data_IF_384536568190
#
_entry.id   IF_384536568190
#
_cell.length_a   1.000
_cell.length_b   1.000
_cell.length_c   1.000
_cell.angle_alpha   90.00
_cell.angle_beta   90.00
_cell.angle_gamma   90.00
#
_symmetry.space_group_name_H-M   'P 1'
#
loop_
_entity.id
_entity.type
_entity.pdbx_description
1 polymer ?
#
# COMPACT_ATOMS: atom_id res chain seq x y z
N UNK A 1 -6.68 17.99 6.24
CA UNK A 1 -6.55 16.45 6.14
C UNK A 1 -7.19 15.49 4.85
N UNK A 2 -6.35 14.75 4.52
CA UNK A 2 -7.07 14.31 2.82
C UNK A 2 -7.53 12.78 2.87
N UNK A 3 -8.58 13.32 2.54
CA UNK A 3 -9.52 11.32 2.01
C UNK A 3 -8.65 10.50 1.59
N UNK A 4 -8.76 9.53 1.88
CA UNK A 4 -8.58 8.22 1.04
C UNK A 4 -9.67 7.60 0.36
N UNK A 5 -9.37 7.16 -0.80
CA UNK A 5 -10.35 7.33 -2.16
C UNK A 5 -9.88 6.05 -2.75
N UNK A 6 -10.85 5.16 -3.43
CA UNK A 6 -10.28 4.05 -4.84
C UNK A 6 -12.15 3.52 -5.04
N UNK A 7 -11.71 2.93 -6.49
CA UNK A 7 -12.46 2.56 -6.98
C UNK A 7 -13.66 0.94 -6.16
N UNK A 8 -14.29 1.37 -5.74
CA UNK A 8 -15.59 0.13 -5.29
C UNK A 8 -14.99 -1.15 -5.91
N UNK A 9 -15.30 -1.30 -7.49
CA UNK A 9 -15.14 -2.50 -8.01
C UNK A 9 -13.58 -2.93 -8.05
N UNK A 10 -12.75 -2.27 -7.57
CA UNK A 10 -11.03 -2.83 -7.51
C UNK A 10 -11.20 -3.15 -6.45
N UNK A 11 -11.78 -2.61 -5.19
CA UNK A 11 -11.97 -2.97 -4.06
C UNK A 11 -12.08 -4.79 -3.62
N UNK A 12 -13.77 -4.66 -4.12
CA UNK A 12 -14.56 -5.99 -3.97
C UNK A 12 -13.50 -7.34 -5.01
N UNK A 13 -12.98 -6.61 -5.82
CA UNK A 13 -12.21 -7.56 -6.51
C UNK A 13 -10.96 -8.23 -5.75
N UNK A 14 -10.42 -7.26 -5.33
CA UNK A 14 -9.00 -7.27 -4.42
C UNK A 14 -9.26 -8.20 -3.19
N UNK A 15 -10.93 -8.06 -2.87
CA UNK A 15 -10.91 -8.58 -1.49
C UNK A 15 -11.21 -10.00 -1.94
N UNK A 16 -11.72 -9.87 -3.19
CA UNK A 16 -12.41 -12.03 -3.44
C UNK A 16 -10.82 -12.95 -3.72
N UNK A 17 -10.05 -11.82 -4.48
CA UNK A 17 -8.62 -12.43 -4.92
C UNK A 17 -7.49 -12.75 -3.50
N UNK A 18 -7.53 -11.53 -3.28
CA UNK A 18 -6.61 -11.54 -2.21
C UNK A 18 -6.91 -11.38 -0.58
N UNK A 19 -8.48 -11.31 -0.62
CA UNK A 19 -8.57 -11.17 0.80
C UNK A 19 -8.32 -10.03 1.59
N UNK A 20 -7.99 -9.05 1.06
CA UNK A 20 -7.57 -7.75 1.63
C UNK A 20 -8.50 -6.62 0.52
N UNK A 21 -8.63 -5.39 1.64
CA UNK A 21 -9.42 -4.53 0.87
C UNK A 21 -8.76 -3.16 1.00
N UNK A 22 -9.31 -2.37 0.51
CA UNK A 22 -8.55 -0.85 0.89
C UNK A 22 -9.30 -0.24 2.02
N UNK A 23 -9.95 -1.03 2.45
CA UNK A 23 -10.26 -0.83 4.14
C UNK A 23 -9.02 -1.43 4.97
N UNK A 24 -8.59 -2.41 4.36
CA UNK A 24 -7.84 -2.87 5.26
C UNK A 24 -6.61 -2.00 5.10
N UNK A 25 -6.14 -1.40 4.25
CA UNK A 25 -4.70 -0.51 4.07
C UNK A 25 -5.17 0.45 5.16
N UNK A 26 -6.40 1.31 5.23
CA UNK A 26 -6.49 2.71 5.61
C UNK A 26 -6.26 2.10 7.34
N UNK A 27 -7.09 1.35 7.62
CA UNK A 27 -7.07 0.55 8.65
C UNK A 27 -5.63 0.77 9.09
N UNK A 28 -4.85 0.01 8.69
CA UNK A 28 -3.27 -0.14 8.97
C UNK A 28 -2.62 1.43 8.95
N UNK A 29 -2.77 1.81 7.77
CA UNK A 29 -2.53 3.54 7.85
C UNK A 29 -2.60 4.39 9.44
N UNK A 30 -3.80 3.97 9.75
CA UNK A 30 -4.18 4.64 10.91
C UNK A 30 -3.82 3.96 11.82
N UNK A 31 -3.56 2.86 12.14
CA UNK A 31 -2.38 2.23 13.33
C UNK A 31 -1.39 2.97 13.39
N UNK A 32 -0.45 3.22 12.21
CA UNK A 32 0.87 3.34 12.52
C UNK A 32 1.55 2.16 11.55
N UNK A 33 0.73 1.14 11.05
CA UNK A 33 1.37 0.38 10.05
C UNK A 33 2.37 0.37 8.68
N UNK A 34 2.24 1.81 8.39
CA UNK A 34 2.67 2.38 7.27
C UNK A 34 4.32 2.66 7.61
N UNK A 35 5.11 1.79 6.71
CA UNK A 35 6.50 1.62 6.78
C UNK A 35 7.07 2.86 6.10
N UNK A 36 6.98 2.68 4.99
CA UNK A 36 7.53 3.70 3.87
C UNK A 36 6.69 4.51 3.11
N UNK A 37 7.08 5.53 2.03
CA UNK A 37 6.78 5.96 0.88
C UNK A 37 8.22 5.66 -0.06
N UNK A 38 7.46 5.02 -1.23
CA UNK A 38 8.58 4.96 -2.30
C UNK A 38 8.35 5.48 -3.07
N UNK A 39 9.23 6.69 -4.29
CA UNK A 39 8.62 6.87 -5.29
C UNK A 39 8.86 6.26 -6.48
N UNK A 40 7.88 6.20 -7.71
CA UNK A 40 7.77 5.68 -8.62
C UNK A 40 9.27 6.12 -9.89
N UNK A 41 9.87 5.28 -10.35
CA UNK A 41 10.70 5.36 -10.71
C UNK A 41 11.05 6.16 -12.09
N UNK A 42 9.51 6.32 -12.71
CA UNK A 42 9.31 6.90 -14.39
C UNK A 42 8.65 8.37 -13.61
N UNK A 43 9.26 9.32 -12.74
CA UNK A 43 8.54 10.24 -12.35
C UNK A 43 7.72 11.22 -13.63
N UNK A 44 8.18 10.94 -14.58
CA UNK A 44 8.13 12.37 -15.94
C UNK A 44 6.36 11.31 -16.47
N UNK A 45 6.66 10.20 -16.16
CA UNK A 45 5.31 9.37 -17.01
C UNK A 45 4.58 9.40 -15.62
N UNK A 46 4.72 9.07 -14.34
CA UNK A 46 3.83 9.41 -13.21
C UNK A 46 4.01 10.58 -12.16
N UNK A 47 3.66 11.65 -12.26
CA UNK A 47 4.26 12.62 -11.56
C UNK A 47 4.16 13.04 -9.99
N UNK A 48 2.82 12.47 -10.08
CA UNK A 48 2.10 12.33 -8.86
C UNK A 48 1.52 11.02 -8.09
N UNK A 49 2.42 9.90 -8.74
CA UNK A 49 2.24 8.79 -8.09
C UNK A 49 3.18 8.08 -7.47
N UNK A 50 2.82 7.83 -5.89
CA UNK A 50 4.00 6.88 -5.64
C UNK A 50 3.40 6.08 -4.72
N UNK A 51 4.26 4.73 -3.95
CA UNK A 51 4.03 3.50 -3.36
C UNK A 51 3.74 3.99 -2.10
N UNK A 52 2.50 3.17 -1.04
CA UNK A 52 2.92 3.31 0.10
C UNK A 52 3.62 1.36 0.06
N UNK A 53 4.20 1.45 1.57
CA UNK A 53 4.64 0.22 2.22
C UNK A 53 3.79 0.33 3.04
N UNK A 54 2.91 -0.63 3.72
CA UNK A 54 1.97 -0.85 4.56
C UNK A 54 2.03 -2.09 5.16
N UNK A 55 2.87 -2.49 6.27
CA UNK A 55 2.67 -4.01 6.88
C UNK A 55 1.10 -3.91 7.60
N UNK A 56 0.67 -5.50 6.80
CA UNK A 56 -0.63 -6.09 7.31
C UNK A 56 -0.19 -7.37 7.72
N UNK A 57 -0.92 -7.95 8.92
CA UNK A 57 -0.84 -9.13 9.70
C UNK A 57 0.55 -10.01 9.07
N UNK A 58 1.80 -9.33 9.57
CA UNK A 58 3.07 -9.72 8.63
C UNK A 58 3.83 -9.49 7.35
N UNK A 59 3.00 -9.19 6.32
CA UNK A 59 3.28 -9.22 5.02
C UNK A 59 3.21 -7.59 4.71
N UNK A 60 4.51 -7.39 3.68
CA UNK A 60 4.42 -5.39 3.47
C UNK A 60 3.04 -5.95 2.34
N UNK A 61 2.37 -5.06 2.27
CA UNK A 61 1.73 -4.68 0.83
C UNK A 61 1.90 -3.34 0.32
N UNK A 62 2.50 -2.89 -1.30
CA UNK A 62 2.48 -1.99 -2.32
C UNK A 62 1.32 -1.43 -2.19
N UNK A 63 0.95 0.15 -1.83
CA UNK A 63 -0.13 0.30 -2.14
C UNK A 63 0.13 1.66 -3.01
N UNK A 64 0.19 1.59 -4.74
CA UNK A 64 0.30 2.90 -5.73
C UNK A 64 -0.81 4.06 -5.44
N UNK A 65 -0.68 5.29 -5.15
CA UNK A 65 -1.45 6.32 -5.06
C UNK A 65 -1.03 7.64 -5.66
N UNK A 66 -2.14 7.94 -5.84
CA UNK A 66 -2.25 9.60 -6.44
C UNK A 66 -2.50 10.62 -5.45
N UNK A 67 -1.75 11.49 -5.25
CA UNK A 67 -2.32 11.85 -4.08
C UNK A 67 -2.87 13.83 -4.82
N UNK A 68 -3.59 14.54 -4.07
CA UNK A 68 -3.58 15.80 -4.78
C UNK A 68 -3.89 16.83 -3.42
N UNK A 69 -4.64 17.63 -3.58
CA UNK A 69 -4.91 18.65 -2.57
C UNK A 69 -5.93 17.94 -1.49
N UNK A 70 -6.83 17.15 -1.63
CA UNK A 70 -7.93 16.88 -0.76
C UNK A 70 -7.85 15.56 -0.82
N UNK A 71 -7.37 14.57 -1.15
CA UNK A 71 -7.73 13.17 -1.52
C UNK A 71 -6.47 12.41 -1.39
N UNK A 72 -6.40 10.82 -1.30
CA UNK A 72 -5.26 10.41 -1.66
C UNK A 72 -6.06 8.90 -2.41
N UNK A 73 -5.73 9.20 -3.63
CA UNK A 73 -6.66 8.03 -4.48
C UNK A 73 -5.89 6.17 -4.61
N UNK A 74 -6.19 5.54 -3.96
CA UNK A 74 -5.33 4.45 -3.77
C UNK A 74 -5.77 3.30 -4.93
N UNK A 75 -4.58 3.28 -5.26
CA UNK A 75 -5.07 2.41 -7.28
C UNK A 75 -5.31 1.00 -6.96
N UNK A 76 -4.13 0.71 -6.19
CA UNK A 76 -4.26 -1.35 -6.05
C UNK A 76 -3.74 -1.54 -5.16
N UNK A 77 -3.78 -3.10 -4.46
CA UNK A 77 -2.54 -3.87 -2.78
C UNK A 77 -2.04 -4.89 -4.06
N UNK A 78 -0.58 -4.65 -3.92
CA UNK A 78 0.05 -5.69 -4.17
C UNK A 78 0.90 -6.35 -3.25
N UNK A 79 0.59 -7.44 -2.88
CA UNK A 79 1.88 -8.43 -2.04
C UNK A 79 2.99 -8.60 -2.38
N UNK A 80 4.05 -7.96 -1.51
CA UNK A 80 5.18 -7.85 -2.16
C UNK A 80 6.38 -9.07 -1.19
N UNK A 81 6.62 -9.90 -1.69
CA UNK A 81 7.33 -10.76 -0.61
C UNK A 81 8.91 -10.13 -0.42
N UNK A 82 9.33 -9.38 -1.67
CA UNK A 82 10.60 -8.71 -1.28
C UNK A 82 10.89 -7.73 -0.45
N UNK A 83 9.44 -6.67 -0.29
CA UNK A 83 9.22 -6.28 0.62
C UNK A 83 8.81 -6.46 2.05
N UNK A 84 8.26 -7.42 2.04
CA UNK A 84 7.56 -8.01 3.40
C UNK A 84 9.32 -8.37 4.26
N UNK A 85 10.59 -9.01 3.43
CA UNK A 85 11.99 -9.36 4.01
C UNK A 85 12.24 -8.18 4.39
N UNK A 86 12.33 -7.50 3.72
CA UNK A 86 13.04 -6.16 4.06
C UNK A 86 12.34 -5.38 5.43
N UNK A 87 11.40 -5.37 5.32
CA UNK A 87 10.56 -4.04 6.39
C UNK A 87 9.97 -5.37 7.31
N UNK A 88 10.01 -6.58 7.71
CA UNK A 88 9.99 -7.32 8.64
C UNK A 88 11.13 -7.84 9.20
N UNK A 89 12.24 -7.19 8.96
CA UNK A 89 13.25 -7.72 9.00
C UNK A 89 13.79 -9.16 8.37
N UNK A 90 13.33 -9.47 7.99
CA UNK A 90 14.19 -10.81 7.26
C UNK A 90 14.57 -11.57 8.23
N UNK A 91 15.31 -10.81 9.24
CA UNK A 91 15.57 -11.85 10.31
C UNK A 91 15.27 -13.06 10.96
N UNK A 92 14.19 -12.83 10.32
CA UNK A 92 13.88 -14.00 10.80
C UNK A 92 14.03 -15.36 10.11
N UNK A 93 14.65 -15.19 9.06
CA UNK A 93 15.00 -16.20 8.73
C UNK A 93 16.45 -16.43 8.93
N UNK A 94 16.69 -15.80 10.08
CA UNK A 94 17.99 -16.03 10.34
C UNK A 94 17.71 -16.81 10.97
N UNK A 95 16.94 -16.76 11.68
CA UNK A 95 17.30 -17.19 12.43
C UNK A 95 17.26 -18.22 11.86
#
# INVERSE_FOLDING_TARGET
MKHYTWNPEKNELLKKERDVGFEDVVFHIEAGDEVDVLERPNKERYPNQKILVVLIEGYAYLVPFVESDSEVFLKTIILSRKATKRYTGGHNEKT
#
